data_IF_903710279675
#
_entry.id   IF_903710279675
#
_cell.length_a   1.000
_cell.length_b   1.000
_cell.length_c   1.000
_cell.angle_alpha   90.00
_cell.angle_beta   90.00
_cell.angle_gamma   90.00
#
_symmetry.space_group_name_H-M   'P 1'
#
loop_
_entity.id
_entity.type
_entity.pdbx_description
1 polymer ?
#
# COMPACT_ATOMS: atom_id res chain seq x y z
N UNK A 1 -19.33 -44.75 -14.32
CA UNK A 1 -18.42 -44.96 -13.74
C UNK A 1 -17.50 -43.93 -13.00
N UNK A 2 -17.35 -43.61 -11.54
CA UNK A 2 -16.80 -42.75 -10.88
C UNK A 2 -15.17 -42.86 -10.56
N UNK A 3 -14.41 -42.17 -11.42
CA UNK A 3 -12.63 -42.50 -11.09
C UNK A 3 -12.53 -41.84 -9.51
N UNK A 4 -11.69 -42.90 -8.96
CA UNK A 4 -11.31 -42.64 -7.64
C UNK A 4 -10.25 -41.51 -7.78
N UNK A 5 -10.42 -40.94 -6.59
CA UNK A 5 -9.39 -39.77 -6.64
C UNK A 5 -7.78 -40.16 -6.50
N UNK A 6 -6.97 -39.58 -6.67
CA UNK A 6 -5.36 -39.74 -6.43
C UNK A 6 -5.26 -39.62 -4.98
N UNK A 7 -4.07 -40.03 -4.13
CA UNK A 7 -3.67 -39.29 -2.69
C UNK A 7 -3.50 -38.11 -2.85
N UNK A 8 -2.98 -37.17 -3.38
CA UNK A 8 -2.32 -36.05 -3.94
C UNK A 8 -3.98 -35.26 -4.10
N UNK A 9 -4.83 -35.29 -5.31
CA UNK A 9 -6.19 -34.72 -4.89
C UNK A 9 -6.66 -34.94 -3.41
N UNK A 10 -7.00 -35.63 -2.80
CA UNK A 10 -7.12 -35.85 -1.72
C UNK A 10 -6.64 -34.84 -1.00
N UNK A 11 -5.31 -34.94 -1.26
CA UNK A 11 -5.02 -33.91 0.44
C UNK A 11 -5.03 -32.35 -0.02
N UNK A 12 -4.92 -32.34 -1.40
CA UNK A 12 -5.52 -30.86 -1.47
C UNK A 12 -6.54 -30.85 -1.40
N UNK A 13 -7.61 -31.54 -1.42
CA UNK A 13 -9.25 -31.55 -1.01
C UNK A 13 -9.18 -31.16 0.69
N UNK A 14 -8.10 -31.98 1.08
CA UNK A 14 -8.90 -31.92 2.60
C UNK A 14 -8.40 -30.89 2.93
N UNK A 15 -7.12 -29.58 2.31
CA UNK A 15 -6.78 -28.77 2.61
C UNK A 15 -8.06 -26.83 2.39
N UNK A 16 -9.02 -27.31 1.32
CA UNK A 16 -10.09 -26.56 0.62
C UNK A 16 -10.88 -26.75 1.73
N UNK A 17 -11.17 -28.42 2.45
CA UNK A 17 -12.51 -28.77 3.17
C UNK A 17 -12.29 -27.79 4.45
N UNK A 18 -11.03 -28.22 5.26
CA UNK A 18 -11.03 -27.52 6.30
C UNK A 18 -10.98 -25.68 6.57
N UNK A 19 -11.30 -25.67 5.49
CA UNK A 19 -11.47 -23.53 5.38
C UNK A 19 -12.83 -23.34 4.99
N UNK A 20 -14.28 -24.34 4.70
CA UNK A 20 -15.07 -23.47 4.61
C UNK A 20 -15.66 -24.06 5.40
N UNK A 21 -16.90 -23.39 5.73
CA UNK A 21 -17.87 -23.47 7.28
C UNK A 21 -18.86 -24.05 6.27
N UNK A 22 -19.39 -25.45 7.21
CA UNK A 22 -20.47 -26.38 6.43
C UNK A 22 -21.86 -25.42 6.61
N UNK A 23 -22.96 -25.33 5.82
CA UNK A 23 -24.02 -25.19 6.45
C UNK A 23 -24.81 -26.42 7.25
N UNK A 24 -25.39 -25.30 8.08
CA UNK A 24 -26.22 -26.04 9.19
C UNK A 24 -26.91 -27.04 8.88
N UNK A 25 -26.78 -28.36 9.00
CA UNK A 25 -27.72 -29.78 8.71
C UNK A 25 -26.86 -30.37 7.77
N UNK A 26 -25.72 -30.46 7.46
CA UNK A 26 -24.65 -31.43 6.51
C UNK A 26 -23.45 -31.49 7.54
N UNK A 27 -23.58 -32.89 7.40
CA UNK A 27 -22.13 -33.27 8.36
C UNK A 27 -21.06 -33.76 7.42
N UNK A 28 -19.73 -32.96 7.21
CA UNK A 28 -18.81 -33.46 6.41
C UNK A 28 -18.08 -34.49 6.42
N UNK A 29 -17.67 -35.18 5.22
CA UNK A 29 -16.97 -36.57 5.72
C UNK A 29 -15.77 -36.17 6.57
N UNK A 30 -15.66 -37.27 7.86
CA UNK A 30 -14.17 -37.18 8.95
C UNK A 30 -13.39 -38.30 7.39
N UNK A 31 -12.17 -37.34 6.67
CA UNK A 31 -10.98 -38.21 6.24
C UNK A 31 -10.13 -38.45 7.53
N UNK A 32 -10.02 -39.65 7.63
CA UNK A 32 -8.97 -39.88 8.72
C UNK A 32 -7.60 -39.98 8.21
N UNK A 33 -7.26 -38.81 8.23
CA UNK A 33 -5.74 -38.86 7.87
C UNK A 33 -4.59 -39.71 8.76
N UNK A 34 -3.75 -40.64 8.34
CA UNK A 34 -3.08 -41.63 8.75
C UNK A 34 -2.20 -40.23 9.77
N UNK A 35 -2.03 -40.85 11.36
CA UNK A 35 -0.90 -40.68 11.98
C UNK A 35 0.38 -40.73 11.19
N UNK A 36 0.90 -39.20 10.93
CA UNK A 36 2.05 -38.54 10.79
C UNK A 36 2.72 -38.53 12.25
N UNK A 37 3.82 -39.61 12.81
CA UNK A 37 4.67 -39.15 13.29
C UNK A 37 5.24 -37.69 13.79
N UNK A 38 5.41 -37.27 14.86
CA UNK A 38 5.61 -36.41 15.26
C UNK A 38 6.69 -35.85 14.77
N UNK A 39 7.52 -35.22 13.54
CA UNK A 39 8.21 -34.52 13.11
C UNK A 39 9.15 -33.50 14.36
N UNK A 40 10.26 -33.27 14.56
CA UNK A 40 10.65 -32.68 15.53
C UNK A 40 10.72 -31.15 15.65
N UNK A 41 10.32 -30.69 17.12
CA UNK A 41 9.95 -29.10 17.41
C UNK A 41 10.47 -28.00 16.17
N UNK A 42 10.13 -27.45 15.55
CA UNK A 42 10.03 -26.29 14.70
C UNK A 42 10.45 -25.37 15.44
N UNK A 43 11.85 -25.24 14.87
CA UNK A 43 12.88 -23.74 15.23
C UNK A 43 12.22 -22.79 15.59
N UNK A 44 12.22 -22.27 16.48
CA UNK A 44 11.38 -20.26 16.87
C UNK A 44 12.03 -19.88 15.80
N UNK A 45 10.73 -19.72 14.67
CA UNK A 45 11.35 -18.33 13.43
C UNK A 45 11.74 -16.96 14.56
N UNK A 46 12.52 -16.43 14.58
CA UNK A 46 13.41 -15.33 14.81
C UNK A 46 11.81 -14.27 14.86
N UNK A 47 11.55 -14.41 16.44
CA UNK A 47 10.65 -13.14 16.66
C UNK A 47 10.96 -12.02 15.61
N UNK A 48 10.14 -11.74 15.01
CA UNK A 48 10.57 -10.60 14.44
C UNK A 48 10.63 -9.58 15.64
N UNK A 49 12.11 -8.69 15.68
CA UNK A 49 12.89 -7.58 16.40
C UNK A 49 10.97 -6.51 16.29
N UNK A 50 11.11 -6.50 17.86
CA UNK A 50 9.60 -5.52 18.29
C UNK A 50 9.99 -4.70 17.16
N UNK A 51 9.01 -4.04 16.38
CA UNK A 51 9.13 -2.98 15.87
C UNK A 51 9.07 -1.92 16.42
N UNK A 52 10.29 -0.87 16.67
CA UNK A 52 10.47 0.55 17.29
C UNK A 52 8.82 0.73 17.06
N UNK A 53 7.91 1.39 18.19
CA UNK A 53 6.60 1.76 17.82
C UNK A 53 6.68 2.78 17.34
N UNK A 54 6.47 2.91 16.18
CA UNK A 54 6.54 4.06 15.06
C UNK A 54 5.45 5.57 15.77
N UNK A 55 6.70 6.32 15.80
CA UNK A 55 5.90 7.62 16.63
C UNK A 55 4.38 7.64 15.61
N UNK A 56 3.20 8.46 16.51
CA UNK A 56 1.90 8.41 16.00
C UNK A 56 2.34 9.29 14.58
N UNK A 57 1.86 8.79 13.39
CA UNK A 57 2.00 9.48 12.20
C UNK A 57 1.07 10.65 12.14
N UNK A 58 1.66 11.81 12.12
CA UNK A 58 1.13 12.72 12.61
C UNK A 58 0.75 12.92 10.67
N UNK A 59 -1.13 13.49 10.45
CA UNK A 59 -1.43 13.70 9.05
C UNK A 59 -0.24 15.24 8.30
N UNK A 60 0.19 14.35 7.22
CA UNK A 60 0.33 15.83 6.65
C UNK A 60 0.19 17.18 6.87
N UNK A 61 1.27 18.09 6.85
CA UNK A 61 0.46 19.45 7.01
C UNK A 61 -0.07 19.57 5.22
N UNK A 62 -0.89 20.67 5.64
CA UNK A 62 -1.46 20.92 3.78
C UNK A 62 -0.82 21.65 3.01
N UNK A 63 -0.82 22.00 1.75
CA UNK A 63 -0.12 22.91 1.17
C UNK A 63 -0.78 24.63 1.48
N UNK A 64 0.40 25.30 2.10
CA UNK A 64 -0.30 26.62 1.79
C UNK A 64 -1.27 27.23 1.19
N UNK A 65 -2.62 27.75 1.29
CA UNK A 65 -3.17 28.23 0.15
C UNK A 65 -2.95 28.96 -0.99
N UNK A 66 -2.09 29.75 -0.59
CA UNK A 66 -1.55 30.66 -1.99
C UNK A 66 -0.82 29.57 -2.39
N UNK A 67 0.45 29.02 -2.19
CA UNK A 67 0.91 27.89 -3.15
C UNK A 67 0.27 27.18 -3.44
N UNK A 68 -0.96 26.05 -3.09
CA UNK A 68 -1.87 25.63 -3.85
C UNK A 68 -2.73 26.35 -5.01
N UNK A 69 -2.75 27.68 -5.27
CA UNK A 69 -3.59 28.14 -6.31
C UNK A 69 -2.29 28.59 -7.29
N UNK A 70 -1.23 29.14 -6.91
CA UNK A 70 -0.24 29.17 -8.05
C UNK A 70 -0.03 28.23 -8.82
N UNK A 71 0.17 26.75 -8.34
CA UNK A 71 0.01 25.51 -9.16
C UNK A 71 -1.18 25.29 -9.75
N UNK A 72 -1.84 25.41 -8.68
CA UNK A 72 -3.76 25.00 -10.07
C UNK A 72 -3.57 26.08 -11.50
N UNK A 73 -3.13 27.37 -11.15
CA UNK A 73 -3.21 28.12 -12.22
C UNK A 73 -1.80 28.48 -13.55
N UNK A 74 -0.96 27.28 -12.51
CA UNK A 74 0.52 26.85 -13.74
C UNK A 74 1.53 27.90 -13.32
N UNK A 75 1.41 28.64 -12.44
CA UNK A 75 2.42 29.48 -12.14
C UNK A 75 3.08 29.08 -11.12
N UNK A 76 3.40 27.81 -10.91
CA UNK A 76 4.77 26.45 -10.13
C UNK A 76 4.51 26.15 -11.31
N UNK A 77 5.21 25.23 -11.92
CA UNK A 77 5.06 24.10 -12.38
C UNK A 77 5.03 22.82 -11.78
N UNK A 78 4.33 21.79 -12.13
CA UNK A 78 4.31 20.47 -11.69
C UNK A 78 5.92 19.77 -12.34
N UNK A 79 6.82 19.77 -11.51
CA UNK A 79 7.98 19.05 -12.21
C UNK A 79 7.99 17.79 -12.24
N UNK A 80 7.43 16.87 -11.73
CA UNK A 80 7.35 15.86 -11.46
C UNK A 80 5.82 15.01 -11.06
N UNK A 81 6.08 13.92 -11.86
CA UNK A 81 4.72 12.78 -11.68
C UNK A 81 4.99 11.75 -11.92
N UNK A 82 4.11 10.89 -11.06
CA UNK A 82 3.82 9.27 -10.34
C UNK A 82 2.68 9.12 -10.70
N UNK A 83 2.49 7.85 -11.15
CA UNK A 83 1.29 7.47 -11.36
C UNK A 83 1.23 5.64 -10.77
N UNK A 84 0.19 5.65 -9.98
CA UNK A 84 0.00 4.63 -8.68
C UNK A 84 -1.16 3.76 -9.28
N UNK A 85 -1.90 3.80 -10.05
CA UNK A 85 -3.40 3.44 -10.07
C UNK A 85 -2.73 1.76 -10.58
N UNK A 86 -3.64 1.39 -9.82
CA UNK A 86 -3.94 -0.33 -10.40
C UNK A 86 -2.74 -1.04 -10.29
N UNK A 87 -2.15 -0.29 -8.95
CA UNK A 87 -0.71 -0.72 -7.92
C UNK A 87 -1.85 -1.58 -6.92
N UNK A 88 -0.78 -2.71 -6.42
CA UNK A 88 -0.83 -3.40 -5.08
C UNK A 88 -0.35 -2.16 -4.01
N UNK A 89 -1.10 -2.06 -3.03
CA UNK A 89 -0.64 -1.53 -1.57
C UNK A 89 0.86 -1.40 -1.30
N UNK A 90 1.32 -2.72 -1.37
CA UNK A 90 2.63 -2.65 -1.29
C UNK A 90 3.99 -2.23 -2.15
N UNK A 91 3.52 -2.66 -3.34
CA UNK A 91 4.06 -2.42 -4.37
C UNK A 91 4.17 -0.36 -4.93
N UNK A 92 2.87 0.02 -4.70
CA UNK A 92 2.73 1.33 -5.12
C UNK A 92 3.45 2.19 -3.65
N UNK A 93 3.32 1.74 -2.52
CA UNK A 93 4.46 2.29 -1.33
C UNK A 93 5.43 2.78 -1.65
N UNK A 94 5.97 0.99 -1.71
CA UNK A 94 7.32 1.31 -2.34
C UNK A 94 7.96 1.97 -3.84
N UNK A 95 7.11 2.17 -4.47
CA UNK A 95 7.35 2.88 -5.70
C UNK A 95 7.36 4.67 -5.47
N UNK A 96 6.46 4.69 -5.04
CA UNK A 96 5.91 6.19 -4.20
C UNK A 96 7.38 6.83 -3.01
N UNK A 97 7.67 5.77 -2.25
CA UNK A 97 9.40 6.58 -1.73
C UNK A 97 10.34 6.46 -2.13
N UNK A 98 10.73 5.70 -3.13
CA UNK A 98 11.59 5.47 -4.49
C UNK A 98 11.67 6.69 -5.29
N UNK A 99 10.71 7.09 -5.55
CA UNK A 99 10.62 8.02 -6.65
C UNK A 99 10.52 9.59 -5.76
N UNK A 100 9.72 9.62 -5.15
CA UNK A 100 9.80 10.63 -4.23
C UNK A 100 11.42 11.36 -3.58
N UNK A 101 12.29 10.37 -3.19
CA UNK A 101 13.39 10.53 -2.81
C UNK A 101 14.46 10.70 -3.86
N UNK A 102 14.13 9.69 -5.27
CA UNK A 102 14.71 10.45 -6.41
C UNK A 102 14.54 12.12 -6.87
N UNK A 103 13.40 12.50 -7.21
CA UNK A 103 12.96 13.41 -7.72
C UNK A 103 13.29 14.88 -6.68
N UNK A 104 13.27 14.42 -5.57
CA UNK A 104 13.67 15.74 -3.98
C UNK A 104 15.33 15.84 -4.79
N UNK A 105 16.05 14.80 -4.80
CA UNK A 105 17.68 14.62 -4.66
C UNK A 105 17.73 15.59 -6.34
N UNK A 106 17.08 15.33 -7.55
CA UNK A 106 16.87 15.87 -8.35
C UNK A 106 16.47 17.69 -8.28
N UNK A 107 16.34 17.97 -6.88
CA UNK A 107 15.73 19.08 -6.60
C UNK A 107 14.54 19.30 -7.02
N UNK A 108 13.92 19.02 -7.31
CA UNK A 108 12.09 18.90 -7.96
C UNK A 108 10.98 19.79 -6.67
N UNK A 109 10.57 20.05 -6.54
CA UNK A 109 9.95 20.89 -5.50
C UNK A 109 8.36 20.60 -5.60
N UNK A 110 7.59 20.24 -6.68
CA UNK A 110 6.07 19.69 -6.89
C UNK A 110 6.11 18.96 -7.55
N UNK A 111 5.34 17.51 -6.99
CA UNK A 111 4.99 16.81 -7.26
C UNK A 111 3.66 16.39 -7.41
N UNK A 112 3.27 16.02 -8.78
CA UNK A 112 1.65 15.19 -8.81
C UNK A 112 1.79 14.07 -8.77
N UNK A 113 0.69 13.41 -7.50
CA UNK A 113 0.72 11.59 -7.17
C UNK A 113 -0.50 11.56 -7.46
N UNK A 114 -0.63 10.50 -8.38
CA UNK A 114 -2.20 10.01 -9.02
C UNK A 114 -2.16 8.31 -8.42
N UNK A 115 -3.32 8.45 -7.34
CA UNK A 115 -3.31 7.24 -6.96
C UNK A 115 -5.10 6.31 -7.97
N UNK A 116 -5.52 6.92 -8.51
CA UNK A 116 -7.16 6.72 -9.48
C UNK A 116 -7.52 6.60 -8.02
N UNK A 117 -9.02 6.81 -8.57
CA UNK A 117 -10.01 7.14 -7.75
C UNK A 117 -10.97 5.73 -7.35
N UNK A 118 -10.18 4.55 -7.96
CA UNK A 118 -10.88 2.82 -7.51
C UNK A 118 -11.66 2.42 -8.28
N UNK A 119 -11.85 1.64 -8.71
CA UNK A 119 -12.82 0.95 -9.63
C UNK A 119 -14.13 0.51 -8.72
N UNK A 120 -14.00 0.13 -7.52
CA UNK A 120 -14.83 -0.12 -6.78
C UNK A 120 -14.89 0.11 -5.35
N UNK A 121 -15.26 1.64 -5.38
CA UNK A 121 -15.18 2.69 -4.28
C UNK A 121 -14.36 2.60 -3.08
N UNK A 122 -13.60 1.38 -3.24
CA UNK A 122 -12.23 1.57 -2.20
C UNK A 122 -11.44 2.74 -1.86
N UNK A 123 -11.00 3.16 -3.10
CA UNK A 123 -9.65 3.93 -3.01
C UNK A 123 -8.46 3.85 -2.10
N UNK A 124 -8.00 2.63 -1.96
CA UNK A 124 -7.22 1.78 -0.98
C UNK A 124 -6.10 2.73 -0.89
N UNK A 125 -5.21 3.35 -3.02
CA UNK A 125 -4.07 3.78 -1.96
C UNK A 125 -4.35 5.51 -2.22
N UNK A 126 -5.72 6.09 -2.96
CA UNK A 126 -5.65 7.16 -2.28
C UNK A 126 -5.87 7.55 -0.49
N UNK A 127 -6.14 6.48 0.29
CA UNK A 127 -6.26 6.93 1.62
C UNK A 127 -5.13 6.49 2.05
N UNK A 128 -4.43 5.42 2.32
CA UNK A 128 -2.78 5.20 2.33
C UNK A 128 -1.90 6.43 1.90
N UNK A 129 -2.10 6.82 0.67
CA UNK A 129 -1.21 7.28 0.30
C UNK A 129 -0.48 8.95 0.80
N UNK A 130 -1.21 9.45 1.94
CA UNK A 130 -1.23 10.64 2.84
C UNK A 130 -0.41 10.31 3.76
N UNK A 131 -0.39 9.25 5.09
CA UNK A 131 0.02 8.38 5.68
C UNK A 131 1.18 7.97 5.64
N UNK A 132 1.43 7.23 3.93
CA UNK A 132 3.10 6.45 3.32
C UNK A 132 3.49 8.03 3.15
N UNK A 133 3.25 9.71 2.60
CA UNK A 133 3.68 10.83 2.70
C UNK A 133 4.49 11.22 4.40
N UNK A 134 3.72 10.84 5.12
CA UNK A 134 3.64 11.00 6.91
C UNK A 134 4.93 10.61 7.31
N UNK A 135 4.94 9.01 6.87
CA UNK A 135 5.81 8.50 7.71
C UNK A 135 7.29 8.57 7.26
N UNK A 136 8.10 7.92 8.16
CA UNK A 136 9.85 8.11 7.41
C UNK A 136 9.94 7.16 6.20
N UNK A 137 10.46 7.38 5.47
CA UNK A 137 11.75 8.34 5.58
C UNK A 137 11.19 9.56 4.82
N UNK A 138 9.91 10.01 4.41
CA UNK A 138 9.27 10.70 3.35
C UNK A 138 9.22 11.93 4.01
N UNK A 139 8.47 12.09 5.64
CA UNK A 139 8.04 13.39 6.19
C UNK A 139 9.06 13.75 6.56
N UNK A 140 10.71 13.66 6.31
CA UNK A 140 11.51 14.62 6.81
C UNK A 140 11.28 15.77 5.61
N UNK A 141 11.40 14.96 4.19
CA UNK A 141 11.25 16.18 2.64
C UNK A 141 9.81 16.63 2.25
N UNK A 142 8.64 15.85 2.30
CA UNK A 142 7.48 16.53 2.16
C UNK A 142 7.27 17.64 3.36
N UNK A 143 7.11 18.76 2.80
CA UNK A 143 7.10 20.22 3.00
C UNK A 143 5.17 19.76 3.39
N UNK A 144 4.38 19.59 2.59
CA UNK A 144 2.37 19.47 2.72
C UNK A 144 2.95 18.56 1.39
N UNK A 145 0.91 17.99 1.66
CA UNK A 145 0.22 18.02 0.68
C UNK A 145 -1.57 18.52 0.53
N UNK A 146 -1.83 18.18 -1.04
CA UNK A 146 -3.21 18.83 -0.93
C UNK A 146 -3.94 18.45 -1.88
N UNK A 147 -5.36 17.58 -2.24
CA UNK A 147 -5.80 17.14 -3.12
C UNK A 147 -5.88 18.05 -4.43
N UNK A 148 -5.44 17.44 -5.83
CA UNK A 148 -5.01 17.81 -7.07
C UNK A 148 -6.54 18.93 -7.51
N UNK A 149 -6.17 19.85 -8.65
CA UNK A 149 -7.17 20.33 -9.08
C UNK A 149 -7.94 19.57 -10.14
N UNK A 150 -9.21 19.04 -10.16
CA UNK A 150 -10.11 18.89 -11.09
C UNK A 150 -9.38 18.33 -12.24
N UNK A 151 -8.42 19.47 -13.57
CA UNK A 151 -7.73 19.10 -14.28
C UNK A 151 -6.52 18.24 -14.43
N UNK A 152 -6.25 18.04 -13.05
CA UNK A 152 -4.83 17.32 -12.72
C UNK A 152 -5.28 15.55 -12.12
N UNK A 153 -6.67 15.22 -12.44
CA UNK A 153 -7.27 14.30 -11.72
C UNK A 153 -7.85 14.38 -10.61
N UNK A 154 -8.23 15.30 -10.01
CA UNK A 154 -9.33 15.54 -9.06
C UNK A 154 -9.03 15.08 -7.62
N UNK A 155 -10.18 13.75 -7.13
CA UNK A 155 -9.99 13.04 -5.97
C UNK A 155 -8.70 11.83 -6.49
N UNK A 156 -8.68 11.73 -7.59
CA UNK A 156 -7.61 10.57 -7.10
C UNK A 156 -6.10 10.99 -7.83
N UNK A 157 -5.71 12.11 -7.51
CA UNK A 157 -4.37 12.31 -7.41
C UNK A 157 -4.35 13.75 -6.27
N UNK A 158 -3.29 13.93 -6.00
CA UNK A 158 -2.55 14.63 -4.63
C UNK A 158 -1.20 15.34 -5.47
N UNK A 159 -1.33 16.71 -5.00
CA UNK A 159 0.11 17.56 -4.94
C UNK A 159 0.96 17.05 -3.77
N UNK A 160 2.04 17.23 -4.11
CA UNK A 160 3.01 16.41 -2.98
C UNK A 160 4.31 18.21 -3.35
N UNK A 161 4.15 18.85 -2.16
CA UNK A 161 5.21 20.30 -1.81
C UNK A 161 6.26 19.36 -0.83
N UNK A 162 7.75 19.78 -1.96
CA UNK A 162 9.18 18.71 -1.45
C UNK A 162 9.51 20.13 -0.52
N UNK A 163 11.10 19.49 0.20
CA UNK A 163 11.16 20.52 1.03
C UNK A 163 12.39 20.87 0.10
N UNK A 164 13.32 22.41 0.16
CA UNK A 164 14.23 22.44 -0.72
C UNK A 164 15.27 21.70 0.17
N UNK A 165 16.11 21.31 -0.17
CA UNK A 165 17.23 20.54 -0.24
C UNK A 165 18.56 21.64 0.37
N UNK A 166 18.79 21.64 1.81
CA UNK A 166 19.60 22.59 1.91
C UNK A 166 21.00 22.02 1.48
N UNK A 167 21.64 22.72 0.48
CA UNK A 167 22.74 22.73 0.28
C UNK A 167 24.13 22.77 1.46
N UNK A 168 24.49 21.81 1.83
CA UNK A 168 25.79 21.37 3.14
C UNK A 168 26.70 22.14 2.28
#
# INVERSE_FOLDING_TARGET
MARKLKAEETHLWGHVTATVRPLPGRVAPTVKLPDVEAAPAHLPLPTKAVAKRAAPVRPPETIEPGRHKRIVRGHEPLEARIDLHGMTHDRARAALENYILRVWDEGCREVLVITGKGTQGDGVLRRFTPDWLSAAPLREIVAGVSQAHRRHGGEGALYVALKRKTRS
#
